data_IF_139161803650
#
_entry.id   IF_139161803650
#
_cell.length_a   1.000
_cell.length_b   1.000
_cell.length_c   1.000
_cell.angle_alpha   90.00
_cell.angle_beta   90.00
_cell.angle_gamma   90.00
#
_symmetry.space_group_name_H-M   'P 1'
#
loop_
_entity.id
_entity.type
_entity.pdbx_description
1 polymer ?
#
# COMPACT_ATOMS: atom_id res chain seq x y z
N UNK A 1 -7.26 11.19 14.51
CA UNK A 1 -6.70 9.96 14.65
C UNK A 1 -7.67 8.81 14.29
N UNK A 2 -6.90 7.32 14.30
CA UNK A 2 -7.97 6.63 13.99
C UNK A 2 -8.94 5.99 15.56
N UNK A 3 -10.13 5.84 15.34
CA UNK A 3 -10.82 5.02 16.20
C UNK A 3 -10.04 3.38 16.30
N UNK A 4 -10.89 3.35 17.35
CA UNK A 4 -10.32 1.80 17.57
C UNK A 4 -11.04 0.65 16.50
N UNK A 5 -10.72 -0.30 15.61
CA UNK A 5 -11.27 -1.25 14.94
C UNK A 5 -11.15 -0.10 13.31
N UNK A 6 -10.56 1.25 13.48
CA UNK A 6 -11.01 2.36 12.47
C UNK A 6 -9.64 1.76 11.35
N UNK A 7 -9.74 1.83 10.05
CA UNK A 7 -9.46 1.72 9.08
C UNK A 7 -9.06 3.26 7.91
N UNK A 8 -7.56 2.74 7.66
CA UNK A 8 -6.72 3.37 6.36
C UNK A 8 -6.70 3.00 4.99
N UNK A 9 -6.85 3.75 3.73
CA UNK A 9 -5.89 3.21 2.96
C UNK A 9 -5.57 4.03 2.53
N UNK A 10 -4.50 3.54 1.80
CA UNK A 10 -3.13 4.27 1.57
C UNK A 10 -2.71 3.69 -0.04
N UNK A 11 -2.91 4.64 -1.48
CA UNK A 11 -2.00 4.36 -2.31
C UNK A 11 -0.66 4.54 -2.61
N UNK A 12 0.40 4.28 -2.97
CA UNK A 12 1.88 4.95 -2.65
C UNK A 12 2.24 3.89 -3.66
N UNK A 13 3.07 3.84 -4.99
CA UNK A 13 4.27 3.07 -5.25
C UNK A 13 5.48 2.60 -4.54
N UNK A 14 6.34 1.79 -4.31
CA UNK A 14 7.50 1.30 -3.52
C UNK A 14 8.01 2.03 -3.26
N UNK A 15 8.86 3.50 -4.33
CA UNK A 15 9.60 4.21 -4.24
C UNK A 15 11.15 3.49 -3.64
N UNK A 16 11.53 2.52 -4.01
CA UNK A 16 12.41 1.57 -3.23
C UNK A 16 11.87 0.71 -2.36
N UNK A 17 12.69 1.38 -1.33
CA UNK A 17 12.18 1.16 -0.09
C UNK A 17 11.14 1.33 1.18
N UNK A 18 10.49 3.19 0.12
CA UNK A 18 9.82 3.61 1.14
C UNK A 18 8.89 3.40 1.48
N UNK A 19 8.08 2.60 0.61
CA UNK A 19 7.02 2.02 1.27
C UNK A 19 6.61 0.70 2.62
N UNK A 20 8.01 0.56 2.05
CA UNK A 20 8.69 -1.16 2.93
C UNK A 20 8.49 -0.44 4.25
N UNK A 21 9.47 0.61 4.37
CA UNK A 21 9.86 1.43 5.53
C UNK A 21 8.35 1.52 6.38
N UNK A 22 7.64 2.48 5.77
CA UNK A 22 6.54 2.84 6.23
C UNK A 22 5.37 1.63 6.86
N UNK A 23 5.54 0.68 6.24
CA UNK A 23 4.60 -0.64 6.64
C UNK A 23 5.49 -1.09 7.68
N UNK A 24 6.25 -1.23 7.96
CA UNK A 24 7.20 -1.92 8.94
C UNK A 24 7.50 -0.72 10.24
N UNK A 25 7.29 0.41 9.56
CA UNK A 25 7.12 1.17 10.97
C UNK A 25 5.54 1.38 11.72
N UNK A 26 4.13 1.08 10.61
CA UNK A 26 3.29 0.52 10.85
C UNK A 26 2.93 -0.01 11.61
N UNK A 27 3.47 -1.40 11.33
CA UNK A 27 3.28 -2.26 12.33
C UNK A 27 3.82 -2.81 13.75
N UNK A 28 4.80 -1.47 14.08
CA UNK A 28 5.33 -1.53 15.17
C UNK A 28 4.41 -0.47 16.18
N UNK A 29 3.47 -0.35 15.97
CA UNK A 29 2.04 0.41 16.20
C UNK A 29 0.99 -0.20 16.40
N UNK A 30 -0.19 -0.34 16.79
CA UNK A 30 -1.57 -1.15 16.75
C UNK A 30 -1.61 -0.92 15.27
N UNK A 31 -1.25 -1.22 14.31
CA UNK A 31 -1.56 -1.26 12.76
C UNK A 31 -1.34 -2.87 12.94
N UNK A 32 -2.89 -3.25 11.56
CA UNK A 32 -2.47 -4.62 11.17
C UNK A 32 -2.17 -3.89 9.57
N UNK A 33 -1.25 -4.68 9.24
CA UNK A 33 -0.90 -4.01 7.67
C UNK A 33 -1.16 -5.02 6.43
N UNK A 34 -2.07 -4.55 5.57
CA UNK A 34 -2.23 -5.47 3.95
C UNK A 34 -1.70 -4.97 2.97
N UNK A 35 -1.31 -5.36 2.42
CA UNK A 35 -0.28 -4.48 1.11
C UNK A 35 -0.91 -5.37 -0.21
N UNK A 36 -1.83 -5.05 -1.38
CA UNK A 36 -1.38 -5.54 -2.35
C UNK A 36 -1.14 -4.73 -3.89
N UNK A 37 -0.32 -5.76 -4.33
CA UNK A 37 0.14 -4.92 -5.95
C UNK A 37 -1.11 -4.96 -6.85
N UNK A 38 -2.43 -6.27 -6.89
CA UNK A 38 -3.15 -6.46 -7.73
C UNK A 38 -4.13 -6.17 -6.81
N UNK A 39 -4.68 -4.79 -7.04
CA UNK A 39 -6.05 -4.74 -5.88
C UNK A 39 -7.19 -4.66 -6.73
N UNK A 40 -6.82 -4.46 -7.91
CA UNK A 40 -7.88 -4.28 -9.52
C UNK A 40 -7.37 -4.47 -10.42
N UNK A 41 -8.11 -5.47 -11.40
CA UNK A 41 -7.92 -6.03 -12.88
C UNK A 41 -7.55 -4.57 -13.82
N UNK A 42 -8.77 -3.73 -13.96
CA UNK A 42 -8.38 -2.99 -14.89
C UNK A 42 -7.11 -1.92 -14.88
N UNK A 43 -6.54 -1.66 -13.67
CA UNK A 43 -5.58 -1.01 -13.04
C UNK A 43 -3.92 -1.85 -13.22
N UNK A 44 -4.15 -2.74 -12.98
CA UNK A 44 -2.98 -3.69 -13.49
C UNK A 44 -2.76 -4.31 -14.98
N UNK A 45 -3.78 -3.94 -15.72
CA UNK A 45 -3.70 -4.30 -17.07
C UNK A 45 -3.26 -3.10 -17.32
N UNK A 46 -3.48 -2.19 -17.07
CA UNK A 46 -3.04 -0.74 -17.36
C UNK A 46 -1.23 -0.48 -17.03
N UNK A 47 -1.05 -1.14 -16.04
CA UNK A 47 0.06 -1.39 -15.88
C UNK A 47 0.87 -2.37 -16.24
N UNK A 48 0.63 -3.17 -16.99
CA UNK A 48 1.52 -3.66 -17.49
C UNK A 48 1.24 -3.33 -18.70
N UNK A 49 0.12 -2.81 -19.95
CA UNK A 49 0.35 -2.05 -20.85
C UNK A 49 1.62 -0.94 -21.19
N UNK A 50 1.39 -0.29 -19.42
CA UNK A 50 2.60 1.13 -19.51
C UNK A 50 3.79 0.72 -19.38
N UNK A 51 4.06 -0.72 -19.05
CA UNK A 51 5.68 -1.29 -19.29
C UNK A 51 5.82 -1.39 -20.54
N UNK A 52 5.06 -2.02 -21.09
CA UNK A 52 5.49 -2.73 -22.31
C UNK A 52 5.63 -1.41 -23.41
N UNK A 53 4.77 -0.37 -23.48
CA UNK A 53 4.36 0.72 -24.47
C UNK A 53 5.74 2.03 -23.92
N UNK A 54 6.05 2.52 -22.74
CA UNK A 54 6.05 3.55 -22.57
C UNK A 54 8.02 3.57 -21.81
N UNK A 55 8.40 3.68 -22.30
CA UNK A 55 10.00 3.83 -21.96
C UNK A 55 10.45 4.54 -20.73
N UNK A 56 9.03 5.75 -20.55
CA UNK A 56 9.48 6.50 -18.90
C UNK A 56 8.73 5.72 -18.03
N UNK A 57 8.14 4.95 -17.87
CA UNK A 57 7.38 4.12 -16.94
C UNK A 57 8.36 3.20 -16.32
N UNK A 58 8.84 3.69 -14.74
CA UNK A 58 8.97 3.09 -14.25
C UNK A 58 7.69 2.22 -12.95
N UNK A 59 7.77 0.55 -12.65
CA UNK A 59 6.94 0.37 -11.66
C UNK A 59 7.30 0.99 -10.49
N UNK A 60 8.46 1.25 -10.17
CA UNK A 60 8.80 1.88 -8.47
C UNK A 60 8.36 3.57 -8.37
N UNK A 61 9.01 4.02 -9.14
CA UNK A 61 7.61 5.20 -9.28
C UNK A 61 6.51 5.88 -9.66
N UNK A 62 5.69 4.60 -10.34
CA UNK A 62 4.66 5.19 -10.83
C UNK A 62 3.39 4.03 -10.39
N UNK A 63 3.72 2.89 -10.36
CA UNK A 63 2.72 1.81 -9.93
C UNK A 63 2.21 2.00 -8.34
N UNK A 64 0.99 2.28 -8.07
CA UNK A 64 0.62 2.45 -6.94
C UNK A 64 0.33 0.95 -6.33
N UNK A 65 0.82 0.87 -4.83
CA UNK A 65 0.34 -0.18 -4.36
C UNK A 65 -0.39 0.25 -3.62
N UNK A 66 -1.26 -0.50 -2.97
CA UNK A 66 -2.75 -0.60 -2.03
C UNK A 66 -2.47 -1.19 -0.67
N UNK A 67 -1.69 -0.19 0.12
CA UNK A 67 -1.92 -0.48 1.84
C UNK A 67 -2.95 -0.14 2.66
N UNK A 68 -3.70 -0.98 3.04
CA UNK A 68 -4.38 -1.15 4.22
C UNK A 68 -4.14 -1.64 5.60
N UNK A 69 -4.80 -0.14 6.26
CA UNK A 69 -4.04 -0.40 7.65
C UNK A 69 -5.26 -0.39 8.62
N UNK A 70 -5.25 -1.09 9.11
CA UNK A 70 -6.46 -1.40 10.87
C UNK A 70 -5.92 -1.32 12.05
N UNK A 71 -5.91 -0.17 12.40
CA UNK A 71 -6.07 -0.13 13.77
C UNK A 71 -6.57 -1.34 14.60
N UNK A 72 -5.95 -2.06 15.20
CA UNK A 72 -6.20 -3.20 16.26
C UNK A 72 -7.02 -2.51 17.34
N UNK A 73 -7.83 -3.31 17.77
CA UNK A 73 -8.44 -2.62 19.10
C UNK A 73 -7.83 -2.29 20.37
N UNK A 74 -7.85 -1.77 21.24
CA UNK A 74 -7.49 -1.59 22.80
C UNK A 74 -8.38 -2.92 22.87
N UNK A 75 -7.15 -3.93 23.76
CA UNK A 75 -7.27 -5.32 25.11
C UNK A 75 -7.74 -4.13 25.97
N UNK A 76 -9.11 -4.29 26.43
CA UNK A 76 -9.13 -3.50 27.59
C UNK A 76 -8.38 -4.66 28.78
N UNK A 77 -7.07 -4.55 29.43
CA UNK A 77 -6.56 -4.60 30.79
C UNK A 77 -6.75 -4.26 32.16
#
# INVERSE_FOLDING_TARGET
>A
MLKDSGMAINFAPYRSKSLNRFVSIAETYPFECSVFEHYDEDVFNKHLEAKQINKHYSSDLHHPILVILRKRQKSDQ
#
